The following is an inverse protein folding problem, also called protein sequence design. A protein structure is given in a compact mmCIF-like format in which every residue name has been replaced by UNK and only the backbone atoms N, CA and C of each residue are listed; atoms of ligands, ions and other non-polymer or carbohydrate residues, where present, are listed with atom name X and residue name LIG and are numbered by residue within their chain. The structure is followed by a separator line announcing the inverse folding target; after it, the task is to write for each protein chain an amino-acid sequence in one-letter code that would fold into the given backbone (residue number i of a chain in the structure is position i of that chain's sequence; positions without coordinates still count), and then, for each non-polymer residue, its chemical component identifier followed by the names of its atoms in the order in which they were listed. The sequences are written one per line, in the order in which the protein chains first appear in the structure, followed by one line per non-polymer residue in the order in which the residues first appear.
data_IF_678385172527
#
_entry.id   IF_678385172527
#
_cell.length_a   1.000
_cell.length_b   1.000
_cell.length_c   1.000
_cell.angle_alpha   90.00
_cell.angle_beta   90.00
_cell.angle_gamma   90.00
#
_symmetry.space_group_name_H-M   'P 1'
#
loop_
_entity.id
_entity.type
_entity.pdbx_description
1 polymer ?
#
# COMPACT_ATOMS: atom_id res chain seq x y z
N UNK A 1 20.24 4.77 13.56
CA UNK A 1 20.73 5.25 12.31
C UNK A 1 19.49 5.72 11.75
N UNK A 2 19.73 7.07 12.14
CA UNK A 2 19.09 8.23 11.80
C UNK A 2 19.06 8.62 10.34
N UNK A 3 18.94 8.15 9.13
CA UNK A 3 18.46 8.85 7.83
C UNK A 3 17.76 10.40 7.98
N UNK A 4 18.37 11.17 8.65
CA UNK A 4 17.38 12.53 8.80
C UNK A 4 17.83 13.48 7.07
N UNK A 5 17.21 12.86 6.44
CA UNK A 5 16.64 13.79 5.22
C UNK A 5 15.04 14.22 5.73
N UNK A 6 14.28 15.29 5.86
CA UNK A 6 13.08 15.26 6.11
C UNK A 6 12.27 14.78 4.74
N UNK A 7 11.67 13.40 4.53
CA UNK A 7 10.93 13.05 3.70
C UNK A 7 9.92 14.15 3.54
N UNK A 8 9.53 14.68 1.81
CA UNK A 8 8.85 15.79 1.96
C UNK A 8 6.58 15.54 2.18
N UNK A 9 6.78 13.42 2.21
CA UNK A 9 5.69 13.14 2.35
C UNK A 9 5.16 12.55 3.97
N UNK A 10 4.21 12.88 4.37
CA UNK A 10 3.50 12.30 6.03
C UNK A 10 3.48 10.62 5.12
N UNK A 11 3.87 9.90 6.56
CA UNK A 11 3.61 8.61 6.68
C UNK A 11 2.11 7.85 6.53
N UNK A 12 1.69 7.22 5.49
CA UNK A 12 0.28 6.52 5.53
C UNK A 12 0.07 6.00 6.82
N UNK A 13 0.57 5.24 7.23
CA UNK A 13 0.48 4.74 8.49
C UNK A 13 2.04 4.57 9.37
N UNK A 14 2.02 4.76 10.57
CA UNK A 14 2.99 4.98 11.43
C UNK A 14 3.11 3.78 11.95
N UNK A 15 4.50 2.97 11.72
CA UNK A 15 4.78 1.73 12.32
C UNK A 15 5.76 2.57 13.67
N UNK A 16 5.12 2.30 14.82
CA UNK A 16 5.80 2.31 16.54
C UNK A 16 6.61 0.96 16.68
N UNK A 17 7.53 -0.03 15.71
CA UNK A 17 7.71 -0.98 16.05
C UNK A 17 8.74 -2.07 15.25
N UNK A 18 9.15 -2.99 14.98
CA UNK A 18 9.16 -3.56 13.96
C UNK A 18 8.53 -4.34 12.98
N UNK A 19 8.52 -4.57 12.00
CA UNK A 19 7.72 -5.19 11.10
C UNK A 19 8.43 -6.09 10.36
N UNK A 20 7.37 -7.31 9.41
CA UNK A 20 7.78 -8.23 8.76
C UNK A 20 7.61 -8.01 7.37
N UNK A 21 8.11 -8.49 6.28
CA UNK A 21 8.22 -7.93 5.29
C UNK A 21 7.93 -9.96 4.35
N UNK A 22 6.69 -10.07 3.95
CA UNK A 22 6.32 -10.97 3.14
C UNK A 22 6.62 -11.63 2.12
N UNK A 23 6.87 -12.32 1.44
CA UNK A 23 7.36 -13.23 0.48
C UNK A 23 5.92 -13.52 -0.57
N UNK A 24 4.96 -13.24 -0.81
CA UNK A 24 3.97 -13.69 -1.42
C UNK A 24 4.50 -14.44 -2.80
N UNK A 25 5.05 -14.58 -3.49
CA UNK A 25 6.12 -15.08 -4.68
C UNK A 25 5.54 -16.32 -4.36
N UNK A 26 5.88 -17.22 -3.29
CA UNK A 26 5.51 -18.56 -3.04
C UNK A 26 4.25 -18.03 -2.01
N UNK A 27 3.66 -19.78 -1.67
CA UNK A 27 2.40 -20.03 -0.49
C UNK A 27 3.19 -19.80 1.08
N UNK A 28 2.29 -19.32 1.10
CA UNK A 28 2.58 -19.13 2.98
C UNK A 28 2.77 -20.36 3.87
N UNK A 29 3.82 -20.75 4.42
CA UNK A 29 3.72 -21.67 5.48
C UNK A 29 1.99 -22.48 5.80
N UNK A 30 1.90 -23.69 5.69
CA UNK A 30 1.28 -23.38 6.82
C UNK A 30 1.69 -23.46 8.41
N UNK A 31 0.26 -22.96 8.87
CA UNK A 31 0.70 -22.19 10.31
C UNK A 31 1.43 -21.50 10.84
N UNK A 32 1.85 -20.62 9.51
CA UNK A 32 2.31 -19.42 9.91
C UNK A 32 2.02 -18.42 10.69
N UNK A 33 2.35 -17.40 11.44
CA UNK A 33 1.94 -16.32 12.36
C UNK A 33 3.35 -15.37 12.14
N UNK A 34 2.18 -14.30 11.96
CA UNK A 34 3.02 -12.90 11.86
C UNK A 34 3.89 -12.74 13.42
N UNK A 35 5.10 -12.15 13.04
CA UNK A 35 6.16 -12.46 14.30
C UNK A 35 6.04 -11.20 14.70
N UNK A 36 5.68 -9.88 14.24
CA UNK A 36 5.45 -8.34 14.12
C UNK A 36 3.58 -8.05 14.09
N UNK A 37 3.40 -6.83 15.15
CA UNK A 37 1.99 -6.71 14.84
C UNK A 37 1.97 -5.73 13.95
N UNK A 38 3.25 -5.25 12.93
CA UNK A 38 3.58 -4.81 11.47
C UNK A 38 3.62 -5.64 10.65
N UNK A 39 3.52 -5.41 9.32
CA UNK A 39 3.98 -6.11 8.29
C UNK A 39 3.62 -5.76 6.89
N UNK A 40 4.94 -6.02 5.56
CA UNK A 40 4.91 -5.26 4.38
C UNK A 40 4.57 -6.39 3.32
N UNK A 41 3.49 -6.35 2.87
CA UNK A 41 3.80 -6.55 1.08
C UNK A 41 4.09 -5.49 0.05
N UNK A 42 5.12 -6.71 -0.92
CA UNK A 42 5.65 -5.58 -1.64
C UNK A 42 5.14 -5.19 -2.90
N UNK A 43 5.81 -4.35 -3.22
CA UNK A 43 5.02 -3.45 -4.48
C UNK A 43 5.56 -3.89 -5.94
N UNK A 44 4.85 -4.08 -6.72
CA UNK A 44 5.68 -4.64 -7.97
C UNK A 44 5.81 -6.33 -7.70
N UNK A 45 4.97 -6.70 -6.78
CA UNK A 45 5.37 -8.69 -6.82
C UNK A 45 4.49 -9.19 -7.57
N UNK A 46 4.74 -10.40 -8.25
CA UNK A 46 4.31 -11.55 -8.78
C UNK A 46 3.42 -12.65 -7.40
N UNK A 47 2.44 -12.77 -7.43
CA UNK A 47 1.97 -13.40 -6.21
C UNK A 47 0.47 -14.22 -7.12
N UNK A 48 1.19 -15.69 -7.48
CA UNK A 48 0.38 -16.39 -8.06
C UNK A 48 -0.61 -16.97 -7.70
N UNK A 49 -0.57 -17.02 -6.34
CA UNK A 49 -1.60 -17.76 -5.41
C UNK A 49 -2.40 -16.88 -4.85
N UNK A 50 -2.57 -16.21 -4.95
CA UNK A 50 -3.35 -14.76 -3.83
C UNK A 50 -4.55 -14.65 -4.92
N UNK A 51 -4.76 -14.52 -5.76
CA UNK A 51 -5.77 -13.76 -6.82
C UNK A 51 -6.77 -14.57 -7.17
N UNK A 52 -6.88 -15.74 -6.60
CA UNK A 52 -7.78 -16.62 -6.54
C UNK A 52 -9.75 -16.78 -6.84
N UNK A 53 -9.86 -15.90 -6.47
CA UNK A 53 -11.44 -15.47 -6.21
C UNK A 53 -11.56 -15.25 -7.98
N UNK A 54 -13.37 -15.43 -7.98
CA UNK A 54 -13.99 -15.44 -9.78
C UNK A 54 -13.49 -14.05 -9.90
N UNK A 55 -13.70 -12.90 -9.35
CA UNK A 55 -12.80 -11.39 -9.78
C UNK A 55 -11.97 -11.48 -10.72
N UNK A 56 -11.14 -12.43 -10.50
CA UNK A 56 -9.56 -12.10 -11.40
C UNK A 56 -9.38 -12.69 -12.08
N UNK A 57 -10.74 -14.03 -12.83
CA UNK A 57 -11.22 -14.49 -14.04
C UNK A 57 -9.56 -15.74 -14.26
N UNK A 58 -8.99 -15.82 -13.42
CA UNK A 58 -7.46 -16.50 -13.11
C UNK A 58 -6.28 -16.04 -13.69
N UNK A 59 -6.77 -15.03 -14.32
CA UNK A 59 -5.54 -14.24 -14.93
C UNK A 59 -4.43 -12.94 -14.31
N UNK A 60 -5.26 -12.50 -13.02
CA UNK A 60 -4.51 -11.53 -11.85
C UNK A 60 -3.37 -12.23 -11.22
N UNK A 61 -2.12 -12.13 -11.58
CA UNK A 61 -1.40 -12.62 -10.70
C UNK A 61 -0.30 -11.36 -9.91
N UNK A 62 -0.31 -10.14 -10.51
CA UNK A 62 0.84 -9.12 -10.56
C UNK A 62 -0.23 -7.87 -9.11
N UNK A 63 0.55 -8.20 -8.08
CA UNK A 63 0.44 -6.93 -7.42
C UNK A 63 1.18 -5.66 -7.55
N UNK A 64 0.48 -4.77 -7.60
CA UNK A 64 0.50 -3.02 -8.02
C UNK A 64 0.66 -2.18 -6.87
N UNK A 65 0.24 -2.47 -5.52
CA UNK A 65 -0.26 -1.91 -4.16
C UNK A 65 1.16 -1.50 -3.69
N UNK A 66 1.29 -1.48 -2.52
CA UNK A 66 1.74 -1.75 -1.09
C UNK A 66 1.14 -1.81 -0.08
N UNK A 67 1.21 -3.11 0.63
CA UNK A 67 0.61 -3.49 1.94
C UNK A 67 0.87 -3.30 2.93
N UNK A 68 0.51 -2.50 3.84
CA UNK A 68 0.90 -1.74 5.21
C UNK A 68 -0.06 -2.52 6.53
N UNK A 69 0.43 -3.60 6.91
CA UNK A 69 -0.09 -4.64 7.50
C UNK A 69 0.10 -4.06 9.13
N UNK A 70 -1.19 -3.48 10.08
CA UNK A 70 -0.96 -3.60 11.05
C UNK A 70 -2.27 -3.54 11.77
N UNK A 71 -2.43 -3.65 13.48
CA UNK A 71 -3.31 -3.85 14.30
C UNK A 71 -4.49 -3.36 13.26
N UNK A 72 -5.93 -3.79 13.77
CA UNK A 72 -7.29 -2.97 13.66
C UNK A 72 -7.43 -2.10 14.33
N UNK A 73 -7.86 -0.42 13.41
CA UNK A 73 -8.22 0.54 14.36
C UNK A 73 -6.72 1.42 13.98
N UNK A 74 -5.78 0.59 14.00
CA UNK A 74 -4.84 1.68 13.58
C UNK A 74 -5.14 2.98 12.82
N UNK A 75 -4.89 4.35 12.90
CA UNK A 75 -4.74 5.12 11.78
C UNK A 75 -4.32 5.23 10.92
N UNK A 76 -5.16 5.38 9.73
CA UNK A 76 -4.47 5.86 8.18
C UNK A 76 -4.77 7.00 8.05
N UNK A 77 -3.22 7.54 7.53
CA UNK A 77 -3.50 8.98 7.07
C UNK A 77 -2.70 9.40 5.77
N UNK A 78 -3.23 10.77 5.38
CA UNK A 78 -3.10 10.76 4.01
C UNK A 78 -1.33 11.30 3.78
N UNK A 79 -0.97 10.86 2.62
CA UNK A 79 0.28 11.13 2.73
C UNK A 79 1.01 12.37 2.43
N UNK A 80 -0.18 13.61 1.47
CA UNK A 80 -0.34 15.35 1.57
C UNK A 80 -1.74 15.36 1.24
N UNK A 81 -1.51 16.86 0.98
CA UNK A 81 -2.71 17.78 1.15
C UNK A 81 -3.04 16.99 -0.62
N UNK A 82 -4.73 16.80 -0.08
CA UNK A 82 -5.55 16.57 -1.55
C UNK A 82 -6.81 16.65 -1.02
N UNK A 83 -7.75 16.42 -2.27
CA UNK A 83 -8.88 16.20 -2.23
C UNK A 83 -9.88 14.51 -2.07
N UNK A 84 -10.72 13.94 -1.66
CA UNK A 84 -11.30 13.21 -1.61
C UNK A 84 -12.53 13.05 -2.93
N UNK A 85 -11.63 11.91 -3.47
CA UNK A 85 -12.46 12.12 -5.07
C UNK A 85 -13.62 10.79 -4.94
N UNK A 86 -13.39 9.86 -4.31
CA UNK A 86 -13.96 8.71 -3.95
C UNK A 86 -14.33 8.35 -2.65
N UNK A 87 -15.36 7.40 -2.21
CA UNK A 87 -15.51 6.50 -1.01
C UNK A 87 -16.71 5.63 -1.49
N UNK A 88 -15.87 4.37 -1.16
CA UNK A 88 -16.78 3.23 -1.61
C UNK A 88 -16.93 2.44 -0.80
N UNK A 89 -17.75 1.27 -0.67
CA UNK A 89 -17.43 -0.35 -0.30
C UNK A 89 -17.52 -1.23 -0.97
N UNK A 90 -16.52 -2.05 -1.31
CA UNK A 90 -16.63 -2.85 -2.33
C UNK A 90 -16.84 -4.22 -1.74
N UNK A 91 -17.96 -4.70 -1.49
CA UNK A 91 -18.00 -6.08 -0.48
C UNK A 91 -18.01 -7.26 -1.35
N UNK A 92 -17.21 -7.27 -2.52
CA UNK A 92 -17.27 -8.36 -3.21
C UNK A 92 -16.24 -9.26 -2.88
N UNK A 93 -16.46 -11.01 -2.68
CA UNK A 93 -14.94 -11.19 -2.31
C UNK A 93 -13.42 -11.17 -3.20
N UNK A 94 -12.66 -10.81 -2.32
CA UNK A 94 -11.09 -10.42 -2.69
C UNK A 94 -10.86 -9.24 -4.03
N UNK A 95 -12.29 -8.35 -2.86
CA UNK A 95 -12.26 -7.17 -3.50
C UNK A 95 -11.27 -6.27 -2.68
N UNK A 96 -11.52 -4.78 -2.81
CA UNK A 96 -10.24 -3.93 -1.86
C UNK A 96 -11.35 -3.47 -0.72
N UNK A 97 -12.57 -4.17 -0.12
CA UNK A 97 -13.26 -3.95 1.18
C UNK A 97 -13.70 -2.18 1.07
N UNK A 98 -14.00 -1.18 2.44
CA UNK A 98 -14.12 0.04 2.42
C UNK A 98 -12.73 0.17 1.78
N UNK A 99 -13.17 1.23 0.64
CA UNK A 99 -11.89 2.03 -0.68
C UNK A 99 -12.13 3.89 -0.36
N UNK A 100 -11.11 4.23 -0.06
CA UNK A 100 -11.05 6.04 -0.26
C UNK A 100 -10.12 5.95 -1.41
N UNK A 101 -10.47 7.35 -2.46
CA UNK A 101 -9.27 7.06 -3.54
C UNK A 101 -9.31 9.05 -2.73
N UNK A 102 -7.93 9.82 -3.00
CA UNK A 102 -7.71 10.93 -2.95
C UNK A 102 -7.47 11.64 -4.39
N UNK A 103 -7.46 12.72 -4.49
CA UNK A 103 -6.97 13.19 -5.54
C UNK A 103 -5.47 14.36 -4.89
N UNK A 104 -4.39 14.46 -6.13
CA UNK A 104 -3.55 15.18 -5.62
C UNK A 104 -2.66 16.04 -6.42
N UNK A 105 -2.17 17.47 -6.82
CA UNK A 105 -1.61 17.78 -7.75
C UNK A 105 -0.06 18.28 -7.09
N UNK A 106 0.84 17.80 -7.16
CA UNK A 106 2.39 17.81 -6.29
C UNK A 106 3.30 17.25 -7.11
N UNK A 107 4.48 17.81 -6.84
CA UNK A 107 5.68 16.79 -7.44
C UNK A 107 6.00 16.06 -6.69
N UNK A 108 6.50 15.28 -7.65
CA UNK A 108 6.92 13.53 -7.28
C UNK A 108 8.40 13.40 -7.43
N UNK A 109 8.94 12.78 -6.77
CA UNK A 109 10.34 12.15 -6.81
C UNK A 109 10.64 11.27 -8.35
N UNK A 110 12.00 11.80 -8.57
CA UNK A 110 11.87 11.36 -10.22
C UNK A 110 12.68 10.02 -10.34
N UNK A 111 13.01 9.53 -9.18
CA UNK A 111 13.77 8.21 -8.87
C UNK A 111 13.23 8.12 -7.35
N UNK A 112 13.53 6.34 -6.40
CA UNK A 112 12.85 6.33 -5.66
C UNK A 112 14.21 6.93 -4.44
N UNK A 113 13.60 7.42 -3.49
CA UNK A 113 14.60 8.32 -2.53
C UNK A 113 15.16 9.57 -3.01
N UNK A 114 15.52 9.83 -4.31
CA UNK A 114 15.49 10.90 -5.00
C UNK A 114 14.84 12.35 -4.95
N UNK A 115 15.36 12.90 -5.64
CA UNK A 115 15.24 14.40 -5.52
C UNK A 115 13.73 14.50 -5.98
N UNK A 116 12.69 15.81 -5.82
CA UNK A 116 11.33 16.22 -6.22
C UNK A 116 11.26 16.80 -7.50
N UNK A 117 11.25 16.02 -8.82
CA UNK A 117 10.86 16.79 -10.28
C UNK A 117 10.27 18.46 -10.18
N UNK A 118 10.67 18.86 -11.00
CA UNK A 118 10.30 20.50 -11.26
C UNK A 118 8.26 20.37 -11.34
N UNK A 119 8.39 19.64 -11.98
CA UNK A 119 6.65 19.72 -12.48
C UNK A 119 5.40 19.35 -11.59
N UNK A 120 4.62 19.78 -11.72
CA UNK A 120 3.48 18.93 -10.70
C UNK A 120 2.51 17.64 -11.96
N UNK A 121 2.50 17.00 -11.14
CA UNK A 121 1.31 16.20 -11.62
C UNK A 121 0.03 16.12 -10.63
N UNK A 122 -0.99 15.90 -11.39
CA UNK A 122 -2.34 15.21 -10.65
C UNK A 122 -2.49 13.93 -11.12
N UNK A 123 -2.75 12.91 -9.72
CA UNK A 123 -2.81 11.59 -9.71
C UNK A 123 -3.75 11.52 -8.72
N UNK A 124 -4.09 10.15 -8.29
CA UNK A 124 -4.77 9.88 -7.40
C UNK A 124 -4.61 8.14 -6.92
N UNK A 125 -4.43 8.13 -5.67
CA UNK A 125 -4.06 7.25 -4.49
C UNK A 125 -5.59 6.50 -3.66
N UNK A 126 -5.34 5.26 -3.90
CA UNK A 126 -6.38 4.29 -3.35
C UNK A 126 -5.74 4.05 -2.18
N UNK A 127 -6.83 3.90 -1.27
CA UNK A 127 -6.74 3.33 -0.14
C UNK A 127 -7.58 2.11 0.09
N UNK A 128 -7.24 1.17 0.26
CA UNK A 128 -8.08 -0.27 0.15
C UNK A 128 -7.62 -1.84 0.56
#
# INVERSE_FOLDING_TARGET
MDSGGAFPFHPTVVFDGPYWVHDFTRPSPEGWTAPYPYSVGRYDEHRPAMYTTELFEGERNHHVGLDLGAPVHTPVHAFDAGEVAMIAVNDEDGSYGPTLITKHTLRLPTSVGGPLGTDERTFWVLYG
#
